data_IF_532594503852
#
_entry.id   IF_532594503852
#
_cell.length_a   1.000
_cell.length_b   1.000
_cell.length_c   1.000
_cell.angle_alpha   90.00
_cell.angle_beta   90.00
_cell.angle_gamma   90.00
#
_symmetry.space_group_name_H-M   'P 1'
#
loop_
_entity.id
_entity.type
_entity.pdbx_description
1 polymer ?
#
# COMPACT_ATOMS: atom_id res chain seq x y z
N UNK A 1 -17.87 18.70 -35.03
CA UNK A 1 -19.16 18.41 -35.92
C UNK A 1 -19.88 17.71 -34.42
N UNK A 2 -20.27 18.18 -33.29
CA UNK A 2 -20.77 17.67 -31.95
C UNK A 2 -21.96 17.16 -32.53
N UNK A 3 -22.47 15.78 -32.55
CA UNK A 3 -23.99 15.11 -32.55
C UNK A 3 -24.26 15.08 -31.28
N UNK A 4 -24.95 15.76 -30.73
CA UNK A 4 -25.85 15.52 -29.78
C UNK A 4 -27.32 14.27 -29.65
N UNK A 5 -27.15 13.47 -29.09
CA UNK A 5 -28.08 12.63 -28.88
C UNK A 5 -28.88 12.69 -27.94
N UNK A 6 -30.07 13.35 -28.89
CA UNK A 6 -31.53 13.64 -28.08
C UNK A 6 -31.98 11.76 -27.72
N UNK A 7 -32.34 11.57 -26.51
CA UNK A 7 -32.85 10.75 -25.71
C UNK A 7 -34.10 10.55 -26.16
N UNK A 8 -35.12 9.72 -26.89
CA UNK A 8 -36.39 9.50 -27.25
C UNK A 8 -36.46 8.35 -25.93
N UNK A 9 -37.42 9.07 -25.13
CA UNK A 9 -38.36 8.71 -24.31
C UNK A 9 -39.54 7.48 -23.99
N UNK A 10 -39.23 6.63 -24.23
CA UNK A 10 -40.68 5.67 -24.55
C UNK A 10 -41.02 4.83 -23.82
N UNK A 11 -42.14 4.96 -23.09
CA UNK A 11 -42.55 4.17 -21.91
C UNK A 11 -43.07 3.06 -22.23
N UNK A 12 -43.20 1.80 -21.64
CA UNK A 12 -43.50 0.62 -22.05
C UNK A 12 -43.25 0.18 -20.30
N UNK A 13 -44.22 0.48 -19.26
CA UNK A 13 -44.72 0.10 -18.04
C UNK A 13 -45.04 -1.52 -18.35
N UNK A 14 -44.58 -2.34 -17.93
CA UNK A 14 -44.54 -3.95 -17.94
C UNK A 14 -44.59 -4.25 -16.19
N UNK A 15 -45.39 -4.21 -16.21
CA UNK A 15 -45.73 -4.74 -14.59
C UNK A 15 -45.03 -6.10 -13.88
N UNK A 16 -44.20 -6.25 -13.60
CA UNK A 16 -43.42 -7.46 -13.26
C UNK A 16 -43.70 -7.50 -11.61
N UNK A 17 -44.34 -8.42 -10.75
CA UNK A 17 -44.61 -8.30 -9.56
C UNK A 17 -43.19 -8.83 -8.47
N UNK A 18 -43.14 -8.12 -7.55
CA UNK A 18 -41.93 -8.62 -6.21
C UNK A 18 -41.69 -10.19 -5.60
N UNK A 19 -41.63 -10.56 -6.60
CA UNK A 19 -41.67 -12.15 -6.13
C UNK A 19 -41.17 -12.91 -6.84
N UNK A 20 -39.68 -12.76 -6.86
CA UNK A 20 -38.49 -14.19 -7.24
C UNK A 20 -37.24 -13.29 -7.17
N UNK A 21 -35.97 -12.63 -6.13
CA UNK A 21 -35.09 -12.62 -6.58
C UNK A 21 -34.69 -12.87 -4.80
N UNK A 22 -35.07 -13.48 -4.17
CA UNK A 22 -33.97 -14.11 -2.80
C UNK A 22 -33.14 -15.21 -3.63
N UNK A 23 -32.26 -14.75 -4.05
CA UNK A 23 -30.84 -14.95 -4.22
C UNK A 23 -30.10 -14.84 -3.03
N UNK A 24 -29.68 -15.46 -2.25
CA UNK A 24 -28.58 -15.71 -1.33
C UNK A 24 -27.67 -15.63 -1.24
N UNK A 25 -26.88 -14.27 -1.20
CA UNK A 25 -25.71 -13.49 -1.49
C UNK A 25 -24.88 -14.10 -0.23
N UNK A 26 -23.84 -14.91 -0.52
CA UNK A 26 -22.54 -15.29 0.47
C UNK A 26 -22.36 -13.75 1.26
N UNK A 27 -22.70 -14.10 2.17
CA UNK A 27 -22.01 -13.08 3.60
C UNK A 27 -20.81 -12.02 3.42
N UNK A 28 -21.12 -11.10 2.53
CA UNK A 28 -19.94 -10.12 2.55
C UNK A 28 -20.34 -9.01 3.57
N UNK A 29 -20.10 -8.50 4.26
CA UNK A 29 -20.63 -7.12 5.35
C UNK A 29 -20.61 -6.47 3.76
N UNK A 30 -21.11 -5.42 3.29
CA UNK A 30 -21.89 -4.21 3.18
C UNK A 30 -21.67 -3.35 4.47
N UNK A 31 -20.61 -2.74 4.62
CA UNK A 31 -20.32 -2.36 5.79
C UNK A 31 -20.74 -0.79 5.91
N UNK A 32 -20.70 0.01 4.60
CA UNK A 32 -21.04 1.13 4.27
C UNK A 32 -22.80 1.43 4.45
N UNK A 33 -23.73 0.71 4.38
CA UNK A 33 -25.42 0.53 4.47
C UNK A 33 -25.77 1.19 2.93
N UNK A 34 -24.90 0.87 1.45
CA UNK A 34 -25.10 1.68 0.16
C UNK A 34 -26.44 0.44 -0.25
N UNK A 35 -27.31 1.40 -0.54
CA UNK A 35 -28.35 0.19 -1.50
C UNK A 35 -27.91 0.43 -2.67
N UNK A 36 -27.52 -0.45 -3.33
CA UNK A 36 -27.22 -0.62 -4.86
C UNK A 36 -28.31 -0.22 -5.60
N UNK A 37 -29.63 -1.20 -5.07
CA UNK A 37 -31.07 -1.02 -6.02
C UNK A 37 -31.20 0.88 -6.09
N UNK A 38 -31.13 1.55 -5.02
CA UNK A 38 -31.46 2.91 -4.84
C UNK A 38 -30.41 3.66 -5.94
N UNK A 39 -29.00 3.55 -5.77
CA UNK A 39 -28.09 3.99 -6.81
C UNK A 39 -28.19 4.09 -8.18
N UNK A 40 -28.70 2.28 -8.28
CA UNK A 40 -29.48 2.37 -9.75
C UNK A 40 -30.45 2.07 -10.64
N UNK A 41 -31.43 2.48 -9.72
CA UNK A 41 -32.84 3.03 -9.96
C UNK A 41 -33.14 4.50 -10.77
N UNK A 42 -32.44 5.42 -10.27
CA UNK A 42 -32.77 6.42 -10.67
C UNK A 42 -31.41 7.45 -10.67
N UNK A 43 -30.30 6.98 -10.81
CA UNK A 43 -29.03 7.63 -11.35
C UNK A 43 -29.10 9.12 -11.70
N UNK A 44 -28.70 9.60 -10.81
CA UNK A 44 -28.35 11.35 -11.37
C UNK A 44 -27.36 11.33 -12.40
N UNK A 45 -27.05 12.37 -12.95
CA UNK A 45 -26.38 13.21 -14.44
C UNK A 45 -24.57 12.61 -14.03
N UNK A 46 -24.32 13.09 -12.56
CA UNK A 46 -22.88 12.55 -12.20
C UNK A 46 -22.67 11.37 -11.94
N UNK A 47 -23.52 10.07 -11.67
CA UNK A 47 -23.52 9.25 -11.20
C UNK A 47 -23.50 8.51 -12.59
N UNK A 48 -24.14 8.58 -13.46
CA UNK A 48 -24.24 8.02 -14.91
C UNK A 48 -23.06 8.29 -15.43
N UNK A 49 -21.86 9.71 -15.04
CA UNK A 49 -20.48 9.86 -15.49
C UNK A 49 -19.71 8.90 -15.47
N UNK A 50 -20.06 8.82 -14.19
CA UNK A 50 -18.91 8.02 -13.48
C UNK A 50 -19.36 6.58 -13.70
N UNK A 51 -20.68 6.03 -14.11
CA UNK A 51 -20.72 4.65 -13.99
C UNK A 51 -19.78 4.75 -15.87
N UNK A 52 -20.45 4.90 -16.46
CA UNK A 52 -19.81 5.39 -17.64
C UNK A 52 -18.36 5.29 -17.62
N UNK A 53 -17.64 6.13 -17.03
CA UNK A 53 -16.31 6.39 -17.37
C UNK A 53 -15.86 4.94 -16.74
N UNK A 54 -16.38 4.33 -15.41
CA UNK A 54 -15.94 3.28 -15.01
C UNK A 54 -16.34 2.31 -15.67
N UNK A 55 -16.87 1.96 -16.73
CA UNK A 55 -17.46 0.93 -17.79
C UNK A 55 -16.69 1.33 -18.76
N UNK A 56 -15.78 2.54 -19.58
CA UNK A 56 -15.66 2.24 -20.16
C UNK A 56 -13.70 2.04 -20.13
N UNK A 57 -13.18 2.64 -18.95
CA UNK A 57 -11.67 1.82 -18.43
C UNK A 57 -11.54 -0.07 -18.47
N UNK A 58 -12.61 -0.36 -18.01
CA UNK A 58 -12.58 -1.87 -18.69
C UNK A 58 -13.06 -2.07 -19.91
N UNK A 59 -13.27 -0.97 -21.05
CA UNK A 59 -13.50 -2.11 -21.97
C UNK A 59 -15.00 -2.71 -22.01
N UNK A 60 -15.99 -1.73 -21.39
CA UNK A 60 -17.34 -1.97 -21.42
C UNK A 60 -18.16 -0.38 -21.22
N UNK A 61 -19.66 -0.34 -21.89
CA UNK A 61 -20.30 -0.13 -22.16
C UNK A 61 -21.23 0.25 -20.94
N UNK A 62 -21.40 1.28 -20.25
CA UNK A 62 -23.04 1.49 -19.26
C UNK A 62 -24.03 1.17 -19.52
N UNK A 63 -24.66 0.70 -18.69
CA UNK A 63 -26.24 0.64 -19.12
C UNK A 63 -26.78 0.37 -17.87
N UNK A 64 -28.06 0.28 -17.57
CA UNK A 64 -29.09 -0.05 -16.62
C UNK A 64 -28.85 -1.45 -16.04
N UNK A 65 -28.60 -2.17 -16.94
CA UNK A 65 -28.88 -3.67 -16.77
C UNK A 65 -27.15 -4.28 -16.50
N UNK A 66 -26.28 -3.58 -16.17
CA UNK A 66 -25.00 -3.90 -15.77
C UNK A 66 -25.01 -2.54 -14.71
N UNK A 67 -25.49 -1.91 -14.40
CA UNK A 67 -25.41 -0.76 -13.33
C UNK A 67 -25.09 -1.69 -11.85
N UNK A 68 -25.57 -2.56 -11.81
CA UNK A 68 -25.57 -3.34 -10.01
C UNK A 68 -23.98 -3.95 -10.39
N UNK A 69 -24.05 -4.49 -11.62
CA UNK A 69 -22.90 -5.40 -11.23
C UNK A 69 -21.26 -4.44 -11.39
N UNK A 70 -21.54 -3.30 -11.76
CA UNK A 70 -20.44 -1.92 -11.82
C UNK A 70 -20.09 -1.61 -10.64
N UNK A 71 -21.49 -0.96 -9.69
CA UNK A 71 -21.33 -0.72 -8.70
C UNK A 71 -20.74 -1.61 -7.34
N UNK A 72 -21.46 -3.00 -7.39
CA UNK A 72 -20.49 -3.99 -6.96
C UNK A 72 -19.19 -4.14 -6.98
N UNK A 73 -18.94 -4.00 -8.23
CA UNK A 73 -17.42 -3.73 -8.77
C UNK A 73 -16.28 -2.62 -7.62
N UNK A 74 -17.35 -1.63 -7.86
CA UNK A 74 -16.86 -0.16 -6.80
C UNK A 74 -16.88 -0.88 -5.40
N UNK A 75 -17.93 -1.36 -5.23
CA UNK A 75 -18.05 -1.47 -3.30
C UNK A 75 -16.91 -2.77 -2.77
N UNK A 76 -16.65 -3.43 -3.84
CA UNK A 76 -15.26 -5.01 -3.60
C UNK A 76 -14.16 -4.11 -3.59
N UNK A 77 -14.18 -3.17 -4.02
CA UNK A 77 -12.75 -2.34 -3.50
C UNK A 77 -12.66 -1.90 -2.29
N UNK A 78 -13.58 -1.88 -1.45
CA UNK A 78 -13.84 -1.43 -0.19
C UNK A 78 -12.72 -0.40 0.17
N UNK A 79 -12.25 0.60 -0.75
CA UNK A 79 -11.77 1.75 -1.08
C UNK A 79 -12.42 2.93 -1.87
N UNK A 80 -13.00 3.71 -1.62
CA UNK A 80 -13.26 4.95 -2.62
C UNK A 80 -12.87 6.28 -2.40
N UNK A 81 -12.49 6.71 -3.64
CA UNK A 81 -11.52 8.46 -3.84
C UNK A 81 -12.80 9.31 -2.93
N UNK A 82 -12.36 10.40 -3.00
CA UNK A 82 -13.44 11.29 -2.97
C UNK A 82 -14.79 11.44 -3.64
N UNK A 83 -14.03 11.11 -5.10
CA UNK A 83 -15.00 11.35 -6.45
C UNK A 83 -16.33 10.20 -5.61
N UNK A 84 -15.75 8.93 -5.83
CA UNK A 84 -16.27 7.71 -5.43
C UNK A 84 -17.15 7.88 -4.15
N UNK A 85 -16.78 8.57 -3.40
CA UNK A 85 -17.26 8.77 -2.27
C UNK A 85 -18.42 9.44 -2.35
N UNK A 86 -18.62 10.61 -2.90
CA UNK A 86 -19.42 12.02 -3.42
C UNK A 86 -20.38 10.58 -3.97
N UNK A 87 -20.07 10.02 -5.26
CA UNK A 87 -20.96 9.11 -5.86
C UNK A 87 -22.22 8.62 -5.18
N UNK A 88 -21.22 7.41 -3.78
CA UNK A 88 -21.64 6.26 -3.13
C UNK A 88 -22.64 7.21 -2.23
N UNK A 89 -22.89 8.85 -1.82
CA UNK A 89 -23.32 9.47 -0.79
C UNK A 89 -23.17 9.17 0.44
N UNK A 90 -21.33 8.67 0.12
CA UNK A 90 -20.36 8.66 1.84
C UNK A 90 -19.93 10.39 2.20
N UNK A 91 -19.72 10.61 3.59
CA UNK A 91 -19.07 11.56 3.89
C UNK A 91 -17.79 11.58 3.22
N UNK A 92 -17.72 12.75 2.79
CA UNK A 92 -15.74 12.74 2.40
C UNK A 92 -14.83 13.07 3.48
N UNK A 93 -13.92 12.08 3.24
CA UNK A 93 -12.72 12.03 3.47
C UNK A 93 -11.74 10.79 3.21
N UNK A 94 -10.68 11.07 3.95
CA UNK A 94 -9.78 10.23 3.60
C UNK A 94 -9.45 8.87 4.34
N UNK A 95 -9.83 8.05 2.96
CA UNK A 95 -9.45 6.72 3.26
C UNK A 95 -8.57 5.59 3.19
N UNK A 96 -7.93 4.80 3.95
CA UNK A 96 -7.40 3.99 4.38
C UNK A 96 -7.43 2.64 2.89
N UNK A 97 -6.34 2.83 1.59
CA UNK A 97 -7.08 1.31 1.24
C UNK A 97 -6.93 0.45 1.80
N UNK A 98 -7.77 -0.63 1.28
CA UNK A 98 -7.72 -2.26 1.76
C UNK A 98 -6.55 -3.14 1.54
N UNK A 99 -5.30 -2.84 2.09
CA UNK A 99 -4.08 -3.04 2.21
C UNK A 99 -4.02 -4.95 3.00
N UNK A 100 -3.61 -5.40 2.26
CA UNK A 100 -3.38 -6.57 2.68
C UNK A 100 -1.42 -6.18 3.63
N UNK A 101 -1.71 -6.70 4.84
CA UNK A 101 -0.41 -6.51 6.02
C UNK A 101 0.09 -7.73 6.71
N UNK A 102 1.15 -8.23 6.03
CA UNK A 102 2.41 -8.58 6.82
C UNK A 102 2.05 -9.13 8.04
N UNK A 103 2.18 -10.27 8.63
CA UNK A 103 2.55 -10.46 10.00
C UNK A 103 4.14 -10.81 9.68
N UNK A 104 4.90 -10.51 11.29
CA UNK A 104 5.99 -11.57 11.16
C UNK A 104 6.69 -12.29 10.91
N UNK A 105 7.56 -13.25 10.33
CA UNK A 105 7.65 -14.64 10.38
C UNK A 105 8.22 -14.88 11.82
N UNK A 106 8.21 -16.67 11.79
CA UNK A 106 9.18 -16.99 13.40
C UNK A 106 9.53 -18.31 12.65
N UNK A 107 10.83 -18.36 13.15
CA UNK A 107 11.74 -19.74 13.11
C UNK A 107 10.60 -20.45 13.63
N UNK A 108 10.87 -21.67 12.70
CA UNK A 108 9.55 -23.35 12.98
C UNK A 108 8.29 -22.95 11.50
N UNK A 109 8.03 -21.82 11.33
CA UNK A 109 6.53 -21.64 10.01
C UNK A 109 6.79 -22.38 9.13
N UNK A 110 6.52 -23.34 8.63
CA UNK A 110 6.29 -24.32 7.37
C UNK A 110 6.15 -23.44 6.44
N UNK A 111 7.42 -23.32 5.53
CA UNK A 111 7.25 -21.82 3.94
C UNK A 111 7.89 -22.63 2.75
N UNK A 112 7.87 -24.09 2.84
CA UNK A 112 8.39 -24.53 1.98
C UNK A 112 6.79 -24.46 0.92
N UNK A 113 7.44 -24.08 -0.32
CA UNK A 113 6.72 -23.65 -1.81
C UNK A 113 5.80 -22.65 -1.86
N UNK A 114 6.28 -21.56 -0.43
CA UNK A 114 5.87 -20.01 -0.19
C UNK A 114 6.87 -19.48 -1.73
N UNK A 115 5.80 -17.91 -2.12
CA UNK A 115 6.96 -16.98 -2.85
C UNK A 115 7.91 -16.14 -1.93
N UNK A 116 8.50 -15.71 -2.32
CA UNK A 116 9.81 -15.28 -1.40
C UNK A 116 10.09 -13.90 -2.77
N UNK A 117 10.29 -12.93 -1.91
CA UNK A 117 10.56 -11.44 -2.69
C UNK A 117 11.26 -10.86 -2.01
N UNK A 118 12.23 -9.69 -1.96
CA UNK A 118 12.88 -8.26 -1.73
C UNK A 118 11.68 -8.12 -0.99
N UNK A 119 11.96 -7.60 0.18
CA UNK A 119 11.15 -5.99 0.93
C UNK A 119 11.86 -4.74 0.36
N UNK A 120 11.02 -4.19 -0.14
CA UNK A 120 11.78 -3.12 -0.52
C UNK A 120 11.63 -2.07 0.47
N UNK A 121 12.67 -0.84 0.88
CA UNK A 121 12.20 0.62 2.05
C UNK A 121 11.85 1.19 1.31
N UNK A 122 10.99 1.93 0.71
CA UNK A 122 10.42 2.80 0.21
C UNK A 122 9.31 2.75 0.66
N UNK A 123 8.23 3.77 -0.22
CA UNK A 123 6.77 4.05 -0.06
C UNK A 123 5.58 2.94 -0.52
N UNK A 124 4.82 2.91 0.14
CA UNK A 124 3.65 1.80 -0.21
C UNK A 124 2.86 3.18 -1.02
N UNK A 125 2.30 2.61 -2.13
CA UNK A 125 1.58 3.29 -2.79
C UNK A 125 0.62 2.03 -3.66
N UNK A 126 -0.28 2.56 -3.48
CA UNK A 126 -2.11 2.01 -3.76
C UNK A 126 -2.25 2.62 -5.38
N UNK A 127 -2.20 2.15 -6.97
CA UNK A 127 -3.13 3.10 -7.60
C UNK A 127 -4.47 2.33 -7.41
N UNK A 128 -5.25 3.09 -7.59
CA UNK A 128 -6.74 2.84 -7.35
C UNK A 128 -7.09 3.11 -8.94
N UNK A 129 -6.36 2.55 -10.36
CA UNK A 129 -6.80 2.89 -11.54
C UNK A 129 -7.29 4.19 -11.77
N UNK A 130 -7.45 5.46 -11.10
CA UNK A 130 -6.67 6.90 -11.70
C UNK A 130 -6.01 7.84 -10.65
N UNK A 131 -5.35 7.41 -9.40
CA UNK A 131 -4.38 8.05 -8.39
C UNK A 131 -3.38 6.85 -7.93
N UNK A 132 -2.49 7.41 -7.42
CA UNK A 132 -1.38 6.53 -6.21
C UNK A 132 -2.23 7.66 -5.16
N UNK A 133 -2.02 7.03 -3.95
CA UNK A 133 -2.49 7.13 -2.87
C UNK A 133 -1.44 6.29 -1.70
N UNK A 134 -1.17 6.82 -0.69
CA UNK A 134 -0.32 6.49 0.90
C UNK A 134 -1.22 5.27 1.03
N UNK A 135 -0.86 4.68 1.89
CA UNK A 135 -1.03 3.60 2.79
C UNK A 135 -2.07 3.81 3.56
N UNK A 136 -2.50 4.99 3.85
CA UNK A 136 -3.69 5.83 4.97
C UNK A 136 -4.16 6.75 3.88
N UNK A 137 -4.41 6.91 2.46
CA UNK A 137 -5.33 7.00 1.22
C UNK A 137 -4.88 8.34 0.90
N UNK A 138 -3.72 9.30 1.80
CA UNK A 138 -3.39 10.05 1.20
C UNK A 138 -2.92 10.39 -0.25
N UNK A 139 -3.21 11.34 -1.06
CA UNK A 139 -3.15 11.26 -2.27
C UNK A 139 -1.24 11.65 -1.88
N UNK A 140 -1.04 11.12 -3.68
CA UNK A 140 0.39 11.42 -3.74
C UNK A 140 0.79 11.96 -5.32
N UNK A 141 1.25 13.25 -5.02
CA UNK A 141 1.31 14.12 -6.74
C UNK A 141 2.41 13.60 -7.19
N UNK A 142 2.18 12.56 -7.84
CA UNK A 142 3.53 11.97 -9.08
C UNK A 142 2.36 12.51 -10.53
N UNK A 143 4.14 13.26 -10.79
CA UNK A 143 3.94 14.02 -11.94
C UNK A 143 3.19 13.29 -13.30
N UNK A 144 2.75 13.76 -14.34
CA UNK A 144 1.56 13.42 -15.05
C UNK A 144 1.99 12.16 -15.93
N UNK A 145 3.53 12.28 -16.42
CA UNK A 145 4.05 11.35 -17.49
C UNK A 145 4.48 9.83 -16.73
N UNK A 146 4.12 9.72 -15.43
CA UNK A 146 4.78 8.84 -14.19
C UNK A 146 3.38 7.76 -14.45
N UNK A 147 1.70 8.81 -14.37
CA UNK A 147 0.81 7.66 -14.03
C UNK A 147 -0.21 7.86 -15.08
N UNK A 148 -0.35 8.66 -16.13
CA UNK A 148 -0.93 8.45 -17.24
C UNK A 148 -0.74 7.09 -18.42
N UNK A 149 0.34 6.64 -18.38
CA UNK A 149 -0.17 5.09 -18.96
C UNK A 149 -0.40 3.74 -17.91
N UNK A 150 -0.66 4.15 -16.71
CA UNK A 150 -1.11 3.60 -15.94
C UNK A 150 -2.13 3.04 -15.95
N UNK A 151 -2.83 1.59 -16.11
CA UNK A 151 -4.21 0.96 -15.93
C UNK A 151 -5.05 1.29 -15.57
N UNK A 152 -6.19 1.30 -15.77
CA UNK A 152 -7.76 1.43 -14.75
C UNK A 152 -7.47 0.46 -13.88
N UNK A 153 -6.90 -0.65 -13.99
CA UNK A 153 -6.54 -1.79 -13.04
C UNK A 153 -5.70 -1.25 -11.47
N UNK A 154 -6.49 -1.48 -10.09
CA UNK A 154 -5.77 -1.13 -9.07
C UNK A 154 -4.12 -2.49 -8.99
N UNK A 155 -3.40 -1.31 -8.57
CA UNK A 155 -1.83 -2.11 -8.09
C UNK A 155 -1.84 -1.81 -6.64
N UNK A 156 -1.02 -2.93 -6.29
CA UNK A 156 -0.26 -2.51 -4.86
C UNK A 156 0.95 -2.79 -5.16
N UNK A 157 2.10 -1.33 -4.84
CA UNK A 157 3.59 -1.61 -4.44
C UNK A 157 4.14 -0.77 -4.09
N UNK A 158 5.54 -0.53 -4.44
CA UNK A 158 5.94 0.40 -3.44
C UNK A 158 6.86 1.36 -4.61
N UNK A 159 6.64 2.78 -3.83
CA UNK A 159 7.64 3.60 -4.77
C UNK A 159 8.51 3.62 -3.90
N UNK A 160 10.04 3.60 -4.80
CA UNK A 160 11.19 3.02 -4.55
C UNK A 160 12.12 4.04 -5.32
N UNK A 161 13.35 4.31 -5.06
CA UNK A 161 14.51 4.80 -5.73
C UNK A 161 15.74 4.08 -5.84
N UNK A 162 16.28 3.46 -4.51
CA UNK A 162 17.18 2.22 -4.23
C UNK A 162 17.68 2.26 -2.80
N UNK A 163 17.75 1.04 -2.74
CA UNK A 163 18.30 0.78 -1.21
C UNK A 163 19.29 2.13 -0.58
N UNK A 164 18.95 1.80 0.66
CA UNK A 164 19.12 3.05 1.19
C UNK A 164 18.89 4.49 1.37
N UNK A 165 18.39 4.46 0.46
CA UNK A 165 17.72 5.79 -0.55
C UNK A 165 16.52 6.12 -0.22
N UNK A 166 15.62 5.67 1.02
CA UNK A 166 14.30 5.69 1.96
C UNK A 166 14.19 7.44 2.18
N UNK A 167 14.94 8.16 3.01
CA UNK A 167 14.53 9.89 3.32
C UNK A 167 14.07 10.49 1.72
N UNK A 168 15.73 9.86 0.50
CA UNK A 168 15.56 10.65 -0.76
C UNK A 168 13.79 10.15 -0.82
N UNK A 169 13.59 8.71 -1.14
CA UNK A 169 12.20 8.41 -1.77
C UNK A 169 10.96 9.24 -1.43
N UNK A 170 11.45 9.28 -0.05
CA UNK A 170 9.94 9.75 0.96
C UNK A 170 10.37 11.75 0.10
N UNK A 171 11.06 12.32 0.50
CA UNK A 171 11.02 13.75 0.00
C UNK A 171 10.63 14.00 -1.39
N UNK A 172 10.62 13.07 -2.40
CA UNK A 172 10.35 13.43 -3.64
C UNK A 172 9.21 12.63 -3.66
N UNK A 173 8.80 11.59 -3.12
CA UNK A 173 6.99 11.08 -3.38
C UNK A 173 5.78 11.89 -2.39
N UNK A 174 6.86 12.38 -1.14
CA UNK A 174 5.38 13.66 -0.66
C UNK A 174 5.54 15.01 -0.69
N UNK A 175 6.81 15.27 -1.81
CA UNK A 175 6.59 16.86 -2.37
C UNK A 175 5.31 16.89 -3.08
N UNK A 176 4.56 17.79 -2.85
CA UNK A 176 3.14 18.42 -3.22
C UNK A 176 2.87 19.31 -4.77
N UNK A 177 4.36 19.61 -4.99
CA UNK A 177 4.96 19.82 -5.82
C UNK A 177 5.86 18.69 -6.97
N UNK A 178 5.35 18.10 -7.58
CA UNK A 178 6.46 16.83 -8.15
C UNK A 178 7.19 17.79 -9.02
N UNK A 179 8.52 17.66 -8.75
CA UNK A 179 9.89 18.96 -9.73
C UNK A 179 10.32 17.72 -9.98
N UNK A 180 12.13 17.86 -9.56
CA UNK A 180 12.79 16.69 -9.61
C UNK A 180 12.83 15.44 -8.88
N UNK A 181 13.57 14.36 -9.41
CA UNK A 181 13.67 13.01 -8.83
C UNK A 181 12.84 12.42 -9.15
N UNK A 182 11.96 12.34 -9.68
CA UNK A 182 10.22 11.13 -10.11
C UNK A 182 10.96 10.58 -10.93
N UNK A 183 11.93 11.12 -11.92
CA UNK A 183 12.98 10.25 -12.75
C UNK A 183 13.69 8.50 -11.88
N UNK A 184 13.83 9.06 -11.00
CA UNK A 184 14.85 7.53 -10.09
C UNK A 184 13.77 7.05 -9.65
N UNK A 185 12.38 7.40 -9.35
CA UNK A 185 11.62 6.58 -8.52
C UNK A 185 11.11 5.61 -9.69
N UNK A 186 11.19 4.06 -9.07
CA UNK A 186 10.67 3.32 -9.51
C UNK A 186 8.57 2.99 -8.81
N UNK A 187 7.66 2.45 -9.44
CA UNK A 187 6.75 1.54 -9.02
C UNK A 187 6.90 0.19 -9.42
N UNK A 188 6.98 -0.12 -7.68
CA UNK A 188 7.53 -1.69 -7.97
C UNK A 188 6.21 -2.80 -7.75
N UNK A 189 5.72 -3.26 -8.57
CA UNK A 189 4.25 -3.39 -8.40
C UNK A 189 4.70 -5.00 -7.69
N UNK A 190 3.62 -5.54 -6.89
CA UNK A 190 3.42 -7.00 -6.26
C UNK A 190 2.05 -7.40 -5.82
N UNK A 191 1.32 -6.88 -6.57
CA UNK A 191 -0.02 -7.07 -6.51
C UNK A 191 -1.30 -6.19 -7.17
N UNK A 192 -2.22 -6.77 -7.63
CA UNK A 192 -2.91 -6.35 -8.03
C UNK A 192 -4.85 -6.69 -7.51
N UNK A 193 -5.17 -5.99 -6.46
CA UNK A 193 -5.92 -6.65 -5.37
C UNK A 193 -7.54 -6.55 -6.43
N UNK A 194 -7.86 -6.17 -7.12
CA UNK A 194 -8.94 -6.37 -7.59
C UNK A 194 -9.23 -7.13 -8.70
N UNK A 195 -7.82 -8.25 -9.01
CA UNK A 195 -8.09 -9.24 -9.86
C UNK A 195 -8.45 -10.31 -9.25
N UNK A 196 -9.15 -10.76 -9.93
CA UNK A 196 -9.96 -12.48 -9.73
C UNK A 196 -9.02 -13.26 -9.19
N UNK A 197 -9.00 -14.22 -8.58
CA UNK A 197 -8.20 -15.37 -8.19
C UNK A 197 -7.51 -15.64 -7.41
N UNK A 198 -6.67 -16.84 -6.67
CA UNK A 198 -5.09 -16.82 -6.01
C UNK A 198 -4.13 -15.82 -6.64
N UNK A 199 -3.11 -15.77 -5.61
CA UNK A 199 -2.39 -15.40 -5.47
C UNK A 199 -1.09 -15.34 -7.28
N UNK A 200 -0.99 -16.46 -7.49
CA UNK A 200 -0.87 -16.91 -8.79
C UNK A 200 -1.05 -16.59 -9.94
N UNK A 201 -2.56 -16.55 -10.00
CA UNK A 201 -3.52 -16.02 -11.38
C UNK A 201 -3.27 -14.66 -11.14
N UNK A 202 -3.31 -13.95 -10.25
CA UNK A 202 -2.78 -12.43 -10.25
C UNK A 202 -1.84 -12.10 -10.41
N UNK A 203 -0.68 -12.60 -10.05
CA UNK A 203 0.22 -12.45 -10.23
C UNK A 203 0.85 -12.57 -11.97
N UNK A 204 0.15 -13.66 -12.53
CA UNK A 204 0.43 -13.71 -13.79
C UNK A 204 -0.04 -12.98 -14.82
N UNK A 205 -1.40 -12.21 -14.35
CA UNK A 205 -2.02 -11.36 -14.89
C UNK A 205 -1.48 -9.92 -15.00
N UNK A 206 -0.95 -9.57 -13.48
CA UNK A 206 -0.45 -8.31 -13.53
C UNK A 206 0.60 -8.33 -14.21
N UNK A 207 1.99 -9.61 -14.04
CA UNK A 207 2.97 -9.48 -15.06
C UNK A 207 2.58 -9.13 -16.27
N UNK A 208 1.43 -10.14 -17.37
CA UNK A 208 1.61 -9.60 -18.68
C UNK A 208 0.84 -8.44 -18.75
N UNK A 209 0.04 -7.71 -17.59
CA UNK A 209 -0.31 -5.81 -18.41
C UNK A 209 0.53 -5.19 -18.11
N UNK A 210 1.71 -5.26 -16.90
CA UNK A 210 3.04 -4.62 -16.96
C UNK A 210 3.77 -4.86 -18.17
N UNK A 211 4.12 -5.85 -18.36
CA UNK A 211 5.13 -6.22 -19.54
C UNK A 211 3.86 -5.49 -21.20
N UNK A 212 2.72 -5.37 -21.22
CA UNK A 212 2.55 -4.95 -22.50
C UNK A 212 2.47 -3.00 -22.38
N UNK A 213 2.55 -2.66 -20.94
CA UNK A 213 2.92 -1.45 -21.03
C UNK A 213 4.18 -1.10 -21.41
N UNK A 214 5.19 -1.55 -21.63
CA UNK A 214 6.65 -0.95 -21.33
C UNK A 214 7.39 0.05 -20.77
N UNK A 215 7.06 0.02 -19.60
CA UNK A 215 7.40 1.56 -18.80
C UNK A 215 8.15 1.36 -18.13
N UNK A 216 9.57 1.91 -18.10
CA UNK A 216 10.52 1.12 -17.36
C UNK A 216 10.45 1.79 -16.17
N UNK A 217 9.86 2.56 -15.76
CA UNK A 217 9.56 3.38 -14.07
C UNK A 217 8.94 2.47 -13.25
N UNK A 218 7.99 1.65 -14.12
CA UNK A 218 6.74 0.45 -13.63
C UNK A 218 7.44 -1.19 -13.64
N UNK A 219 7.36 -1.63 -12.41
CA UNK A 219 7.86 -2.57 -12.70
C UNK A 219 7.47 -4.14 -11.85
N UNK A 220 7.31 -5.00 -12.32
CA UNK A 220 6.71 -6.64 -11.57
C UNK A 220 8.23 -6.56 -10.58
N UNK A 221 7.96 -7.27 -9.19
CA UNK A 221 8.55 -7.40 -8.00
C UNK A 221 8.89 -9.18 -8.20
N UNK A 222 9.92 -9.42 -8.88
CA UNK A 222 10.05 -10.79 -9.03
C UNK A 222 10.09 -11.67 -7.94
N UNK A 223 9.08 -12.84 -7.85
CA UNK A 223 8.80 -13.86 -6.60
C UNK A 223 9.40 -14.77 -6.98
N UNK A 224 10.21 -15.91 -5.87
CA UNK A 224 11.03 -16.98 -6.12
C UNK A 224 10.15 -18.04 -5.24
N UNK A 225 10.17 -19.04 -5.57
CA UNK A 225 9.81 -20.33 -4.51
C UNK A 225 10.80 -20.82 -3.67
N UNK A 226 10.66 -20.83 -2.24
CA UNK A 226 11.02 -20.60 -1.19
C UNK A 226 10.95 -22.39 -0.85
N UNK A 227 12.45 -22.63 -1.00
CA UNK A 227 12.08 -24.15 -0.77
C UNK A 227 12.14 -24.79 0.66
N UNK A 228 12.87 -24.27 1.86
CA UNK A 228 13.04 -24.67 3.13
C UNK A 228 13.89 -23.40 3.72
N UNK A 229 13.89 -23.46 5.02
CA UNK A 229 14.41 -22.20 6.05
C UNK A 229 15.40 -22.18 5.90
N UNK A 230 16.42 -23.17 5.55
CA UNK A 230 17.80 -22.68 5.11
C UNK A 230 17.97 -21.68 4.20
N UNK A 231 16.97 -22.12 2.71
CA UNK A 231 16.91 -21.35 1.64
C UNK A 231 16.69 -19.40 1.94
N UNK A 232 15.52 -19.41 2.97
CA UNK A 232 15.22 -18.17 3.43
C UNK A 232 16.30 -17.51 4.28
N UNK A 233 16.95 -17.87 4.98
CA UNK A 233 18.14 -17.18 5.46
C UNK A 233 19.03 -16.97 4.75
N UNK A 234 19.68 -17.94 4.01
CA UNK A 234 20.56 -17.08 3.04
C UNK A 234 20.59 -16.35 2.05
N UNK A 235 18.92 -16.40 1.77
CA UNK A 235 18.77 -15.28 0.98
C UNK A 235 18.36 -14.14 1.45
N UNK A 236 17.78 -14.04 3.35
CA UNK A 236 17.50 -12.54 3.68
C UNK A 236 19.16 -12.34 4.04
N UNK A 237 20.35 -12.95 4.74
CA UNK A 237 21.89 -12.43 4.45
C UNK A 237 22.11 -11.92 3.30
N UNK A 238 22.00 -12.54 2.38
CA UNK A 238 22.49 -12.17 0.75
C UNK A 238 22.08 -11.12 0.50
N UNK A 239 20.29 -10.49 0.79
CA UNK A 239 19.94 -8.98 0.65
C UNK A 239 20.03 -8.17 1.01
N UNK A 240 19.76 -8.54 2.65
CA UNK A 240 20.66 -7.40 3.96
C UNK A 240 21.88 -6.88 3.64
N UNK A 241 22.95 -7.84 3.21
CA UNK A 241 24.21 -7.69 2.58
C UNK A 241 24.55 -6.71 1.58
N UNK A 242 23.61 -6.60 0.64
CA UNK A 242 23.72 -5.72 -0.35
C UNK A 242 22.61 -4.28 0.22
N UNK A 243 22.10 -4.31 1.35
CA UNK A 243 21.52 -2.92 1.86
C UNK A 243 19.82 -3.13 1.93
N UNK A 244 19.37 -4.36 1.66
CA UNK A 244 17.53 -4.59 1.58
C UNK A 244 17.33 -4.37 2.54
N UNK A 245 16.38 -4.13 3.17
CA UNK A 245 15.62 -4.38 4.47
C UNK A 245 15.14 -5.49 5.27
N UNK A 246 14.54 -5.99 4.08
CA UNK A 246 14.64 -7.95 4.70
C UNK A 246 13.71 -8.03 3.14
N UNK A 247 13.10 -9.58 3.29
CA UNK A 247 12.33 -10.37 2.77
C UNK A 247 10.67 -10.35 2.47
N UNK A 248 9.72 -10.57 1.82
CA UNK A 248 8.25 -10.69 1.95
C UNK A 248 8.10 -12.14 1.90
N UNK A 249 7.44 -13.12 2.16
CA UNK A 249 6.65 -14.52 2.02
C UNK A 249 5.29 -14.03 1.59
N UNK A 250 4.85 -15.00 0.44
CA UNK A 250 3.16 -14.86 0.05
C UNK A 250 3.13 -16.27 0.30
N UNK A 251 1.74 -16.60 0.68
CA UNK A 251 1.41 -17.98 0.69
C UNK A 251 0.76 -18.54 -0.55
N UNK A 252 1.14 -19.68 -1.52
CA UNK A 252 0.48 -20.28 -1.92
C UNK A 252 -0.73 -20.07 -2.58
N UNK A 253 -1.36 -19.66 -3.20
CA UNK A 253 -3.27 -20.09 -3.74
C UNK A 253 -3.61 -19.18 -2.59
N UNK A 254 -3.02 -18.01 -2.31
CA UNK A 254 -3.60 -17.20 -1.28
C UNK A 254 -4.66 -15.67 -2.03
N UNK A 255 -5.62 -15.67 -1.64
CA UNK A 255 -6.71 -14.72 -1.47
C UNK A 255 -5.79 -13.54 -1.17
N UNK A 256 -6.26 -12.01 -2.57
CA UNK A 256 -6.00 -11.35 -1.48
C UNK A 256 -7.08 -10.10 -0.43
N UNK A 257 -6.31 -10.33 1.02
CA UNK A 257 -7.67 -10.33 1.92
C UNK A 257 -7.05 -9.05 2.58
N UNK A 258 -8.18 -7.48 2.69
CA UNK A 258 -7.45 -6.84 3.54
C UNK A 258 -7.09 -7.30 5.60
N UNK A 259 -6.27 -6.35 5.65
CA UNK A 259 -5.85 -6.33 6.96
C UNK A 259 -4.57 -7.52 7.35
N UNK A 260 -4.06 -7.15 8.57
CA UNK A 260 -2.74 -8.32 8.66
C UNK A 260 -3.44 -9.70 8.45
N UNK A 261 -2.55 -9.91 7.77
CA UNK A 261 -2.89 -11.37 6.94
C UNK A 261 -1.18 -12.78 7.26
N UNK A 262 -1.66 -13.90 8.06
CA UNK A 262 -0.55 -15.24 7.88
C UNK A 262 -0.47 -15.66 6.50
N UNK A 263 -0.91 -14.98 5.82
CA UNK A 263 -0.96 -15.34 4.34
C UNK A 263 0.16 -14.26 3.33
N UNK A 264 0.92 -13.23 4.16
CA UNK A 264 1.77 -12.03 3.90
C UNK A 264 2.64 -12.52 5.29
N UNK A 265 4.12 -12.65 4.99
CA UNK A 265 5.15 -12.27 6.48
C UNK A 265 5.70 -11.89 5.98
N UNK A 266 6.73 -11.22 6.54
CA UNK A 266 7.90 -9.88 6.57
C UNK A 266 9.36 -10.73 7.35
N UNK A 267 10.42 -11.03 6.67
CA UNK A 267 11.30 -11.81 7.11
C UNK A 267 12.39 -10.69 7.03
N UNK A 268 12.58 -10.35 8.36
CA UNK A 268 14.20 -9.34 8.91
C UNK A 268 14.62 -9.95 10.03
N UNK A 269 16.46 -9.64 10.19
CA UNK A 269 16.96 -9.96 11.09
C UNK A 269 17.01 -9.59 11.96
N UNK A 270 16.22 -8.21 12.32
CA UNK A 270 15.93 -7.44 12.89
C UNK A 270 14.25 -7.23 13.03
N UNK A 271 14.02 -6.20 14.46
CA UNK A 271 12.99 -5.76 14.90
C UNK A 271 13.01 -4.40 14.81
N UNK A 272 12.00 -4.00 14.25
CA UNK A 272 11.19 -2.54 14.34
C UNK A 272 10.31 -1.87 15.46
N UNK A 273 10.85 -0.79 16.59
CA UNK A 273 10.44 -0.56 16.96
C UNK A 273 10.30 1.22 16.99
N UNK A 274 9.04 2.06 17.59
CA UNK A 274 8.89 3.66 17.58
C UNK A 274 9.42 3.90 19.29
N UNK A 275 9.53 4.98 18.71
CA UNK A 275 9.80 5.93 20.62
C UNK A 275 9.86 7.14 20.53
N UNK A 276 9.59 8.09 21.28
CA UNK A 276 9.62 9.14 21.37
C UNK A 276 11.00 9.42 21.95
N UNK A 277 11.16 11.16 21.28
CA UNK A 277 12.33 11.71 21.55
C UNK A 277 12.16 12.14 22.98
N UNK A 278 13.13 11.57 24.23
CA UNK A 278 12.68 12.93 25.29
C UNK A 278 13.57 14.33 25.00
N UNK A 279 14.71 13.70 25.10
CA UNK A 279 16.36 14.53 25.40
C UNK A 279 17.44 14.27 24.46
N UNK A 280 18.22 15.13 24.01
CA UNK A 280 19.93 14.44 23.51
C UNK A 280 20.62 14.94 24.39
N UNK A 281 21.37 13.59 24.27
CA UNK A 281 22.60 13.77 25.53
C UNK A 281 23.96 14.21 24.75
N UNK A 282 24.54 14.89 24.93
CA UNK A 282 26.13 15.41 24.18
C UNK A 282 26.71 13.99 24.33
N UNK A 283 27.63 14.75 23.05
CA UNK A 283 28.98 13.73 22.58
C UNK A 283 29.90 14.11 23.38
N UNK A 284 30.65 12.72 22.96
CA UNK A 284 32.09 12.80 23.74
C UNK A 284 33.20 12.65 22.30
N UNK A 285 34.56 12.64 22.56
CA UNK A 285 35.38 12.34 21.67
C UNK A 285 34.61 13.18 19.91
N UNK A 286 34.73 12.12 18.81
CA UNK A 286 34.64 12.59 17.66
C UNK A 286 32.88 13.46 17.64
N UNK A 287 32.23 12.95 18.11
CA UNK A 287 31.05 14.05 18.69
C UNK A 287 31.27 14.83 19.38
N UNK A 288 31.96 15.57 20.12
CA UNK A 288 32.02 16.67 20.93
C UNK A 288 31.38 18.21 20.12
N UNK A 289 30.38 18.87 20.96
CA UNK A 289 30.23 19.78 20.66
C UNK A 289 28.36 19.26 19.42
N UNK A 290 28.27 18.32 19.25
CA UNK A 290 26.94 17.52 18.67
C UNK A 290 26.09 16.28 19.42
N UNK A 291 25.14 16.05 19.16
CA UNK A 291 24.15 15.13 19.76
C UNK A 291 25.16 13.43 19.77
N UNK A 292 25.29 13.44 20.66
CA UNK A 292 26.16 11.63 20.89
C UNK A 292 25.05 10.69 20.85
N UNK A 293 23.64 10.82 21.85
CA UNK A 293 22.51 10.13 21.61
C UNK A 293 21.49 10.73 21.68
N UNK A 294 20.37 9.96 22.03
CA UNK A 294 18.98 10.40 21.83
C UNK A 294 18.10 9.87 23.28
N UNK A 295 17.99 10.32 24.11
CA UNK A 295 17.26 9.40 25.12
C UNK A 295 15.72 9.03 24.61
N UNK A 296 15.51 7.41 24.67
CA UNK A 296 14.42 7.59 24.27
C UNK A 296 13.00 7.05 24.60
N UNK A 297 11.86 7.21 24.93
CA UNK A 297 11.19 6.47 25.78
C UNK A 297 9.87 5.88 24.83
N UNK A 298 9.82 4.27 24.89
CA UNK A 298 9.11 3.00 23.76
C UNK A 298 7.53 3.54 25.12
N UNK A 299 6.41 3.06 23.67
CA UNK A 299 4.60 3.60 24.36
C UNK A 299 4.93 2.15 25.90
N UNK A 300 5.63 1.65 25.90
CA UNK A 300 5.17 0.93 27.60
C UNK A 300 5.84 1.62 28.81
N UNK A 301 6.80 2.62 28.45
CA UNK A 301 7.69 3.67 29.37
C UNK A 301 8.92 3.01 29.39
N UNK A 302 9.21 2.15 28.77
CA UNK A 302 11.00 2.03 28.69
C UNK A 302 11.68 2.93 28.18
N UNK A 303 12.49 3.67 29.11
CA UNK A 303 13.32 4.79 28.91
C UNK A 303 14.97 3.62 28.35
N UNK A 304 15.53 4.39 27.25
CA UNK A 304 17.20 4.05 26.94
C UNK A 304 17.51 5.12 26.26
N UNK A 305 19.39 5.30 25.56
CA UNK A 305 19.97 5.61 25.27
C UNK A 305 20.00 5.11 23.55
N UNK A 306 19.70 5.99 22.61
CA UNK A 306 19.85 5.53 21.42
C UNK A 306 21.26 6.07 20.84
N UNK A 307 22.42 5.61 20.64
CA UNK A 307 23.20 6.57 20.36
C UNK A 307 24.01 5.95 18.43
N UNK A 308 23.51 4.75 17.76
CA UNK A 308 23.74 3.92 16.90
C UNK A 308 22.82 4.19 15.95
N UNK A 309 23.23 4.53 14.50
CA UNK A 309 22.37 4.68 13.44
C UNK A 309 22.38 6.08 12.60
N UNK A 310 22.90 7.44 13.65
CA UNK A 310 22.65 8.17 13.12
C UNK A 310 23.82 9.01 12.37
N UNK A 311 23.70 9.48 11.09
CA UNK A 311 24.66 10.39 10.41
C UNK A 311 25.20 11.15 10.87
N UNK A 312 26.64 11.92 10.27
CA UNK A 312 26.48 13.44 11.21
C UNK A 312 26.12 14.07 10.63
N UNK A 313 25.12 14.57 9.87
CA UNK A 313 23.85 15.56 9.80
C UNK A 313 23.00 15.57 10.55
N UNK A 314 22.58 14.81 10.95
CA UNK A 314 21.60 13.78 11.76
C UNK A 314 22.52 13.99 13.36
N UNK A 315 23.39 14.30 13.86
CA UNK A 315 23.99 14.62 15.15
C UNK A 315 24.35 16.21 15.05
N UNK A 316 23.91 16.88 14.27
CA UNK A 316 24.29 18.74 13.52
C UNK A 316 22.65 19.23 14.03
N UNK A 317 21.96 18.16 13.54
CA UNK A 317 20.49 18.43 13.69
C UNK A 317 19.66 17.51 13.88
N UNK A 318 19.79 17.05 15.16
CA UNK A 318 19.07 15.55 15.87
C UNK A 318 17.10 15.83 15.91
N UNK A 319 16.23 14.99 15.94
CA UNK A 319 15.05 15.12 16.21
C UNK A 319 14.70 15.75 17.28
N UNK A 320 14.11 16.42 16.92
CA UNK A 320 13.58 17.56 18.31
C UNK A 320 13.13 16.58 19.76
N UNK A 321 13.04 16.96 21.00
CA UNK A 321 12.10 16.33 21.57
C UNK A 321 10.78 16.31 21.75
N UNK A 322 10.06 15.27 21.92
CA UNK A 322 8.74 15.23 21.38
C UNK A 322 8.22 14.16 20.14
N UNK A 323 9.86 14.22 19.35
CA UNK A 323 9.39 13.66 17.77
C UNK A 323 9.35 12.14 18.41
N UNK A 324 8.77 11.54 17.36
CA UNK A 324 8.36 10.06 17.18
C UNK A 324 9.67 9.36 16.30
N UNK A 325 10.08 8.32 16.19
CA UNK A 325 11.38 8.09 15.71
C UNK A 325 11.10 6.09 15.88
N UNK A 326 11.54 5.98 14.74
CA UNK A 326 11.71 4.58 14.23
C UNK A 326 13.12 4.02 14.44
N UNK A 327 13.44 2.61 15.46
CA UNK A 327 14.82 2.47 15.80
C UNK A 327 14.65 0.96 15.13
N UNK A 328 15.82 0.21 14.74
CA UNK A 328 15.54 -1.15 14.81
C UNK A 328 16.37 -1.57 16.15
N UNK A 329 15.83 -3.19 16.31
CA UNK A 329 17.02 -3.52 17.77
C UNK A 329 16.87 -5.27 17.28
N UNK A 330 17.71 -6.32 17.88
CA UNK A 330 17.89 -7.51 18.45
C UNK A 330 17.45 -8.19 19.10
N UNK A 331 16.20 -7.65 19.53
CA UNK A 331 15.29 -8.23 20.36
C UNK A 331 15.75 -7.84 22.23
N UNK A 332 15.33 -7.73 23.11
CA UNK A 332 15.61 -6.99 24.54
C UNK A 332 16.28 -7.74 25.35
N UNK A 333 16.78 -7.09 26.43
CA UNK A 333 17.42 -7.47 27.60
C UNK A 333 16.56 -7.80 28.41
N UNK A 334 16.87 -8.48 29.86
CA UNK A 334 16.31 -8.59 30.82
C UNK A 334 15.42 -7.92 31.36
N UNK A 335 15.61 -6.79 31.27
CA UNK A 335 14.57 -5.16 31.67
C UNK A 335 14.02 -4.75 30.86
N UNK A 336 13.45 -5.33 29.61
CA UNK A 336 13.07 -5.01 28.23
C UNK A 336 13.14 -4.11 27.54
N UNK A 337 14.87 -3.33 27.78
CA UNK A 337 15.22 -2.53 26.48
C UNK A 337 16.09 -3.09 25.71
N UNK A 338 15.83 -2.62 24.51
CA UNK A 338 16.15 -3.09 22.99
C UNK A 338 17.47 -2.96 23.12
N UNK A 339 18.27 -4.40 22.74
CA UNK A 339 19.52 -4.99 22.17
C UNK A 339 19.69 -4.43 21.09
N UNK A 340 21.34 -3.96 21.14
CA UNK A 340 22.05 -2.91 19.81
C UNK A 340 20.70 -2.02 19.01
N UNK A 341 20.23 -1.45 20.00
CA UNK A 341 19.60 -0.36 19.27
C UNK A 341 19.95 0.48 18.45
N UNK A 342 19.63 0.92 16.97
CA UNK A 342 20.09 1.75 16.16
C UNK A 342 18.72 2.95 15.47
N UNK A 343 19.13 3.89 15.30
CA UNK A 343 17.79 4.82 14.58
C UNK A 343 17.83 4.30 13.10
N UNK A 344 16.88 4.27 12.52
CA UNK A 344 16.37 3.90 11.25
C UNK A 344 16.36 5.72 10.32
N UNK A 345 15.02 6.12 11.24
CA UNK A 345 14.32 7.03 10.59
C UNK A 345 13.24 7.80 11.11
N UNK A 346 12.47 9.30 11.25
CA UNK A 346 11.47 9.67 11.80
C UNK A 346 10.14 8.31 11.58
N UNK A 347 9.38 8.11 12.33
CA UNK A 347 7.84 7.75 12.47
C UNK A 347 7.10 8.59 11.64
N UNK A 348 7.01 8.94 10.18
CA UNK A 348 6.03 9.64 10.12
C UNK A 348 4.91 8.54 9.66
N UNK A 349 3.74 9.52 10.02
CA UNK A 349 2.05 8.72 9.85
C UNK A 349 2.09 8.88 8.38
N UNK A 350 2.55 7.75 7.40
CA UNK A 350 1.97 8.26 5.90
C UNK A 350 1.47 7.44 5.76
#
# INVERSE_FOLDING_TARGET
MHKKAKWLISTLLTLITPAALKSQSPEGQNTHGISIESLCSKPNQQQIEMLTRYAEERGMVFSRNNCASLVENILKKGFFDPYEQKFLGLQSGVQAPPLMLAKTWKKGNNIRGWWMSEKFDGIRAFWTGRKLITRQGHPIHAPSWFTESLPGQALDGELWISRKQFAKTLSVVLDQNPRTGWSEVHYLVFDAPDLSGVFEQRMKQTRKLLKTMDLDHIRWVEQKRCSSERELLNFLNRFEAKGAEGLMLRKPGSQYKPGRSANLLKVKSFQENVGTVIQHLPGKGRNQGRMGSLLIEMDNGIRFRLGAGFKDAERENPPAPGTRIVFKHYGYTKTNKPRMASYLRLDLEI
#
